data_IF_943584942385
#
_entry.id   IF_943584942385
#
_cell.length_a   1.000
_cell.length_b   1.000
_cell.length_c   1.000
_cell.angle_alpha   90.00
_cell.angle_beta   90.00
_cell.angle_gamma   90.00
#
_symmetry.space_group_name_H-M   'P 1'
#
loop_
_entity.id
_entity.type
_entity.pdbx_description
1 polymer ?
#
# COMPACT_ATOMS: atom_id res chain seq x y z
N UNK A 1 -27.20 11.37 5.38
CA UNK A 1 -26.74 10.61 6.40
C UNK A 1 -25.27 9.82 6.70
N UNK A 2 -24.88 10.18 8.08
CA UNK A 2 -23.59 10.03 8.45
C UNK A 2 -22.93 8.93 8.20
N UNK A 3 -21.59 8.77 7.51
CA UNK A 3 -21.28 7.25 6.88
C UNK A 3 -20.51 6.94 7.75
N UNK A 4 -20.98 5.96 8.93
CA UNK A 4 -20.21 5.48 10.36
C UNK A 4 -19.02 4.80 10.65
N UNK A 5 -19.01 4.37 9.40
CA UNK A 5 -17.71 3.76 8.43
C UNK A 5 -16.38 4.75 8.66
N UNK A 6 -16.73 6.05 7.45
CA UNK A 6 -16.02 6.49 6.98
C UNK A 6 -15.46 7.31 8.33
N UNK A 7 -16.33 7.80 8.95
CA UNK A 7 -16.58 8.63 10.47
C UNK A 7 -15.66 7.86 11.34
N UNK A 8 -15.55 6.70 11.63
CA UNK A 8 -14.60 5.92 12.60
C UNK A 8 -13.34 5.60 12.02
N UNK A 9 -13.34 5.66 11.06
CA UNK A 9 -12.26 4.92 10.77
C UNK A 9 -11.48 6.67 10.55
N UNK A 10 -11.93 7.83 9.88
CA UNK A 10 -11.05 9.07 10.61
C UNK A 10 -10.71 9.12 11.67
N UNK A 11 -11.38 8.94 12.72
CA UNK A 11 -11.22 8.92 13.85
C UNK A 11 -10.27 8.02 14.26
N UNK A 12 -9.60 6.49 13.62
CA UNK A 12 -9.02 5.49 14.10
C UNK A 12 -9.69 4.36 15.24
N UNK A 13 -11.35 5.03 15.00
CA UNK A 13 -12.07 3.81 15.81
C UNK A 13 -12.44 2.78 15.27
N UNK A 14 -11.81 1.13 16.03
CA UNK A 14 -12.25 0.18 14.86
C UNK A 14 -13.04 -1.13 15.47
N UNK A 15 -13.68 -0.21 17.04
CA UNK A 15 -14.02 -1.19 18.18
C UNK A 15 -15.51 -1.38 17.71
N UNK A 16 -16.47 -0.71 16.76
CA UNK A 16 -17.93 -0.96 16.17
C UNK A 16 -17.44 -1.08 14.67
N UNK A 17 -16.29 -1.56 14.09
CA UNK A 17 -16.21 -1.73 12.57
C UNK A 17 -17.07 -2.90 12.46
N UNK A 18 -16.76 -4.14 12.33
CA UNK A 18 -17.35 -5.08 12.34
C UNK A 18 -19.13 -5.14 12.41
N UNK A 19 -19.75 -4.41 13.44
CA UNK A 19 -21.28 -3.83 13.56
C UNK A 19 -21.29 -2.95 12.48
N UNK A 20 -20.97 -2.26 12.03
CA UNK A 20 -21.13 -0.85 10.92
C UNK A 20 -21.43 -1.70 9.76
N UNK A 21 -20.22 -2.44 9.39
CA UNK A 21 -20.18 -2.95 8.37
C UNK A 21 -21.88 -4.22 8.15
N UNK A 22 -21.73 -5.31 9.04
CA UNK A 22 -23.03 -6.37 9.10
C UNK A 22 -23.96 -5.46 9.26
N UNK A 23 -24.03 -4.17 9.30
CA UNK A 23 -25.71 -3.38 9.44
C UNK A 23 -25.73 -2.68 7.99
N UNK A 24 -25.18 -2.12 7.02
CA UNK A 24 -24.89 -2.47 5.81
C UNK A 24 -24.08 -0.62 5.92
N UNK A 25 -23.26 -0.10 6.60
CA UNK A 25 -22.19 0.58 6.06
C UNK A 25 -21.27 0.53 4.69
N UNK A 26 -21.14 1.72 4.15
CA UNK A 26 -21.03 1.75 2.28
C UNK A 26 -19.18 1.51 3.17
N UNK A 27 -17.97 1.07 3.11
CA UNK A 27 -17.15 0.99 3.14
C UNK A 27 -16.44 1.83 1.89
N UNK A 28 -16.56 2.09 0.76
CA UNK A 28 -16.57 2.96 -0.65
C UNK A 28 -16.69 4.03 -0.84
N UNK A 29 -17.68 4.54 0.10
CA UNK A 29 -17.67 6.05 0.87
C UNK A 29 -16.09 6.70 0.57
N UNK A 30 -16.61 7.80 0.06
CA UNK A 30 -15.13 8.77 0.07
C UNK A 30 -14.86 10.26 0.72
N UNK A 31 -14.01 10.92 1.19
CA UNK A 31 -13.61 11.64 1.51
C UNK A 31 -14.03 12.86 0.49
N UNK A 32 -13.50 14.44 0.30
CA UNK A 32 -13.09 15.16 -0.81
C UNK A 32 -11.79 15.27 -1.36
N UNK A 33 -11.06 14.33 -0.32
CA UNK A 33 -9.93 13.66 -1.32
C UNK A 33 -9.59 12.64 -2.27
N UNK A 34 -11.13 12.05 -1.85
CA UNK A 34 -11.21 10.26 -2.66
C UNK A 34 -10.79 9.22 -1.93
N UNK A 35 -11.02 9.60 -0.19
CA UNK A 35 -10.18 8.55 0.85
C UNK A 35 -11.27 8.17 1.29
N UNK A 36 -11.46 6.72 1.08
CA UNK A 36 -12.32 5.50 1.58
C UNK A 36 -11.55 5.63 3.23
N UNK A 37 -12.69 4.69 4.09
CA UNK A 37 -12.22 4.21 4.92
C UNK A 37 -10.98 3.02 5.05
N UNK A 38 -10.69 2.37 3.92
CA UNK A 38 -9.13 1.88 4.12
C UNK A 38 -7.98 2.65 3.76
N UNK A 39 -8.34 3.97 3.49
CA UNK A 39 -7.35 4.53 3.05
C UNK A 39 -7.03 5.63 4.64
N UNK A 40 -8.01 5.99 5.17
CA UNK A 40 -7.92 6.42 6.73
C UNK A 40 -7.32 5.46 8.03
N UNK A 41 -7.53 3.91 7.85
CA UNK A 41 -6.94 3.25 8.54
C UNK A 41 -5.50 2.60 8.16
N UNK A 42 -5.32 2.51 6.65
CA UNK A 42 -3.84 2.46 6.37
C UNK A 42 -2.63 3.66 6.71
N UNK A 43 -2.97 5.32 6.67
CA UNK A 43 -2.65 5.65 7.15
C UNK A 43 -2.51 5.47 8.92
N UNK A 44 -3.23 5.20 9.14
CA UNK A 44 -2.81 4.99 11.28
C UNK A 44 -2.28 3.37 11.36
N UNK A 45 -2.24 2.98 9.96
CA UNK A 45 -1.96 1.24 10.70
C UNK A 45 -2.38 0.80 11.31
N UNK A 46 -4.00 0.77 11.36
CA UNK A 46 -4.69 0.00 11.55
C UNK A 46 -5.37 -1.39 11.64
N UNK A 47 -4.54 -2.19 11.75
CA UNK A 47 -4.80 -3.61 11.17
C UNK A 47 -6.34 -4.31 11.42
N UNK A 48 -6.45 -3.74 12.88
CA UNK A 48 -8.09 -4.58 12.75
C UNK A 48 -9.06 -3.87 12.20
N UNK A 49 -9.28 -3.22 11.62
CA UNK A 49 -9.95 -1.76 10.85
C UNK A 49 -10.08 -2.52 9.11
N UNK A 50 -8.74 -2.52 9.35
CA UNK A 50 -8.21 -2.77 7.34
C UNK A 50 -8.74 -4.57 7.68
N UNK A 51 -8.10 -5.60 8.53
CA UNK A 51 -8.93 -6.64 8.02
C UNK A 51 -9.90 -6.81 8.54
N UNK A 52 -10.98 -6.08 9.05
CA UNK A 52 -12.54 -6.00 8.85
C UNK A 52 -12.93 -5.94 7.48
N UNK A 53 -12.28 -4.75 6.84
CA UNK A 53 -12.88 -4.27 5.97
C UNK A 53 -12.76 -5.64 4.31
N UNK A 54 -11.29 -5.86 4.78
CA UNK A 54 -11.12 -6.69 3.61
C UNK A 54 -11.56 -7.89 3.64
N UNK A 55 -12.21 -8.54 4.52
CA UNK A 55 -13.16 -9.72 5.13
C UNK A 55 -14.25 -9.67 4.37
N UNK A 56 -14.78 -8.45 4.76
CA UNK A 56 -15.85 -7.63 3.67
C UNK A 56 -16.09 -7.93 2.45
N UNK A 57 -15.13 -6.45 1.97
CA UNK A 57 -14.94 -6.56 0.31
C UNK A 57 -13.59 -5.99 -0.14
N UNK A 58 -12.66 -6.21 -0.69
CA UNK A 58 -11.83 -5.93 -1.28
C UNK A 58 -11.75 -4.61 -1.76
N UNK A 59 -12.71 -4.21 -2.42
CA UNK A 59 -13.26 -3.46 -3.30
C UNK A 59 -12.42 -1.64 -3.10
N UNK A 60 -12.81 -1.65 -1.65
CA UNK A 60 -12.34 -0.24 -1.03
C UNK A 60 -10.80 0.11 -1.12
N UNK A 61 -9.55 -1.13 -0.91
CA UNK A 61 -8.15 -1.31 -1.28
C UNK A 61 -7.74 -1.22 -2.99
N UNK A 62 -8.94 -0.83 -4.07
CA UNK A 62 -8.59 -0.73 -5.45
C UNK A 62 -8.25 0.78 -5.16
N UNK A 63 -9.73 1.84 -4.88
CA UNK A 63 -9.33 3.24 -5.07
C UNK A 63 -8.37 3.97 -4.92
N UNK A 64 -7.86 4.11 -5.84
CA UNK A 64 -6.73 5.62 -5.33
C UNK A 64 -7.75 6.96 -5.10
N UNK A 65 -6.81 8.04 -4.18
CA UNK A 65 -7.85 8.84 -3.60
C UNK A 65 -6.99 10.02 -4.90
N UNK A 66 -7.21 11.58 -4.61
CA UNK A 66 -6.70 12.70 -5.68
C UNK A 66 -5.39 12.70 -6.14
N UNK A 67 -4.43 11.77 -5.26
CA UNK A 67 -3.16 11.66 -5.48
C UNK A 67 -2.62 10.50 -5.77
N UNK A 68 -3.27 9.77 -6.43
CA UNK A 68 -3.22 8.20 -6.96
C UNK A 68 -2.87 7.50 -6.00
N UNK A 69 -2.83 7.96 -4.82
CA UNK A 69 -2.64 6.87 -2.93
C UNK A 69 -3.93 5.76 -3.35
N UNK A 70 -3.06 4.86 -3.24
CA UNK A 70 -4.07 3.48 -3.03
C UNK A 70 -3.56 3.43 -1.33
N UNK A 71 -5.12 2.46 -0.58
CA UNK A 71 -4.97 2.23 0.96
C UNK A 71 -3.02 1.54 1.09
N UNK A 72 -3.02 0.80 0.51
CA UNK A 72 -2.05 0.28 0.45
C UNK A 72 -0.68 0.55 0.46
N UNK A 73 -1.07 1.82 -0.82
CA UNK A 73 0.59 2.54 -0.60
C UNK A 73 0.84 3.21 0.64
N UNK A 74 -0.13 3.81 1.21
CA UNK A 74 0.12 4.21 2.66
C UNK A 74 0.39 3.77 3.89
N UNK A 75 -0.28 2.58 3.80
CA UNK A 75 0.20 1.21 4.78
C UNK A 75 1.77 1.32 4.16
N UNK A 76 2.30 0.79 3.11
CA UNK A 76 3.70 0.62 2.71
C UNK A 76 4.52 1.60 2.90
N UNK A 77 4.05 2.95 3.23
CA UNK A 77 4.55 3.76 3.18
C UNK A 77 4.91 4.26 5.07
N UNK A 78 4.12 3.51 5.37
CA UNK A 78 4.11 3.80 7.33
C UNK A 78 4.78 2.13 7.59
N UNK A 79 4.80 1.12 7.26
CA UNK A 79 5.17 -0.37 8.03
C UNK A 79 5.43 -1.17 6.18
N UNK A 80 6.44 -1.97 6.39
CA UNK A 80 6.63 -3.33 5.23
C UNK A 80 5.75 -3.98 5.58
N UNK A 81 5.60 -4.63 6.98
CA UNK A 81 5.25 -5.48 6.82
C UNK A 81 3.27 -6.01 7.36
N UNK A 82 2.62 -5.40 6.97
CA UNK A 82 1.15 -5.16 6.63
C UNK A 82 0.59 -4.94 5.61
N UNK A 83 1.25 -5.23 4.33
CA UNK A 83 0.71 -5.16 3.20
C UNK A 83 0.28 -6.24 2.61
N UNK A 84 1.29 -7.69 2.87
CA UNK A 84 1.17 -8.99 2.12
C UNK A 84 -0.37 -9.87 2.41
N UNK A 85 -0.83 -9.81 3.78
CA UNK A 85 -2.47 -10.00 3.61
C UNK A 85 -3.52 -9.62 2.92
N UNK A 86 -2.82 -8.61 2.03
CA UNK A 86 -3.86 -7.99 0.83
C UNK A 86 -3.60 -8.14 -0.19
N UNK A 87 -2.14 -7.97 -0.31
CA UNK A 87 -1.35 -7.74 -1.65
C UNK A 87 -2.05 -9.34 -2.11
N UNK A 88 -1.97 -10.08 -1.44
CA UNK A 88 -1.71 -11.89 -1.88
C UNK A 88 -3.30 -12.08 -2.13
N UNK A 89 -4.05 -11.70 -1.71
CA UNK A 89 -6.16 -11.77 -2.04
C UNK A 89 -6.10 -11.25 -3.37
N UNK A 90 -5.30 -10.07 -3.51
CA UNK A 90 -5.41 -8.65 -4.80
C UNK A 90 -4.34 -8.54 -5.05
N UNK A 91 -3.13 -9.62 -5.91
CA UNK A 91 -2.31 -9.07 -6.42
C UNK A 91 -1.81 -7.88 -7.43
N UNK A 92 -3.23 -7.75 -8.01
CA UNK A 92 -3.14 -6.35 -9.29
C UNK A 92 -2.95 -5.16 -8.25
N UNK A 93 -3.34 -5.14 -6.44
CA UNK A 93 -2.61 -3.78 -6.04
C UNK A 93 -1.56 -3.20 -5.96
N UNK A 94 -0.81 -4.48 -6.36
CA UNK A 94 0.75 -4.23 -6.16
C UNK A 94 1.39 -3.40 -7.79
N UNK A 95 0.41 -3.54 -8.85
CA UNK A 95 0.79 -3.14 -9.95
C UNK A 95 0.40 -1.30 -10.09
N UNK A 96 -0.09 -1.10 -9.15
CA UNK A 96 -0.22 0.63 -9.48
C UNK A 96 0.74 1.42 -8.54
N UNK A 97 0.61 2.82 -9.14
CA UNK A 97 1.31 3.97 -8.87
C UNK A 97 1.10 5.18 -8.55
N UNK A 98 1.01 5.84 -7.36
CA UNK A 98 0.63 7.14 -7.34
C UNK A 98 0.97 8.05 -8.71
N UNK A 99 0.10 9.44 -8.63
CA UNK A 99 0.79 10.49 -9.32
C UNK A 99 2.62 11.05 -9.28
N UNK A 100 3.17 10.45 -8.47
CA UNK A 100 4.96 10.56 -8.95
C UNK A 100 5.62 9.15 -9.14
N UNK A 101 4.59 8.20 -9.46
CA UNK A 101 4.99 7.01 -10.13
C UNK A 101 5.70 6.34 -8.99
N UNK A 102 5.47 5.96 -7.37
CA UNK A 102 5.57 5.84 -6.58
C UNK A 102 4.71 4.00 -6.02
N UNK A 103 5.59 3.10 -6.13
CA UNK A 103 4.96 2.02 -6.19
C UNK A 103 5.01 1.54 -4.44
N UNK A 104 4.27 0.28 -4.13
CA UNK A 104 4.14 -0.62 -2.95
C UNK A 104 5.21 -0.80 -2.70
N UNK A 105 6.13 -1.80 -4.05
CA UNK A 105 7.36 -2.22 -3.62
C UNK A 105 7.99 -1.36 -3.82
N UNK A 106 8.23 -0.11 -3.99
CA UNK A 106 9.17 0.64 -4.48
C UNK A 106 8.82 1.61 -2.89
N UNK A 107 8.12 1.87 -2.23
CA UNK A 107 8.00 2.15 -0.90
C UNK A 107 8.82 1.09 0.33
N UNK A 108 8.34 -0.10 0.70
CA UNK A 108 8.66 -1.48 1.10
C UNK A 108 10.66 -1.56 0.22
N UNK A 109 10.62 -1.65 -0.66
CA UNK A 109 12.12 -1.15 -0.80
C UNK A 109 12.94 -0.02 -0.15
N UNK A 110 12.06 1.14 -0.38
CA UNK A 110 13.17 2.01 0.14
C UNK A 110 13.31 2.42 2.23
N UNK A 111 12.99 1.03 2.48
CA UNK A 111 13.33 0.92 3.40
C UNK A 111 14.34 -0.17 3.74
N UNK A 112 14.38 -0.79 3.21
CA UNK A 112 15.47 -1.46 3.31
C UNK A 112 14.97 -3.28 2.61
N UNK A 113 13.66 -2.99 2.92
CA UNK A 113 13.45 -4.67 3.08
C UNK A 113 13.04 -5.11 1.28
N UNK A 114 14.02 -5.60 0.44
CA UNK A 114 14.07 -6.14 -0.42
C UNK A 114 13.74 -8.05 -0.35
N UNK A 115 13.77 -8.42 0.80
CA UNK A 115 13.35 -9.53 0.79
C UNK A 115 11.58 -10.06 0.81
N UNK A 116 10.85 -8.98 1.30
CA UNK A 116 9.92 -8.69 0.73
C UNK A 116 9.33 -8.69 -0.68
N UNK A 117 10.36 -7.65 -1.28
CA UNK A 117 10.00 -7.15 -2.69
C UNK A 117 10.20 -8.72 -3.37
N UNK A 118 11.12 -9.01 -3.81
CA UNK A 118 11.71 -10.49 -4.22
C UNK A 118 11.04 -11.45 -3.83
N UNK A 119 11.51 -11.54 -2.62
CA UNK A 119 10.62 -13.19 -2.09
C UNK A 119 9.38 -13.55 -2.10
N UNK A 120 8.46 -12.37 -1.93
CA UNK A 120 6.78 -11.97 -1.70
C UNK A 120 6.19 -11.77 -2.58
N UNK A 121 6.63 -10.68 -3.35
CA UNK A 121 5.63 -9.56 -3.82
C UNK A 121 6.30 -9.82 -5.40
N UNK A 122 7.00 -10.08 -6.15
CA UNK A 122 7.95 -10.40 -7.23
C UNK A 122 6.81 -12.15 -7.39
N UNK A 123 7.09 -12.89 -6.74
CA UNK A 123 6.08 -14.37 -7.36
C UNK A 123 4.64 -14.15 -7.41
N UNK A 124 3.72 -12.82 -6.75
CA UNK A 124 2.99 -13.02 -7.20
C UNK A 124 2.37 -11.73 -8.06
N UNK A 125 3.11 -10.69 -8.18
CA UNK A 125 2.77 -9.82 -9.21
C UNK A 125 4.32 -9.40 -9.59
N UNK A 126 4.74 -10.36 -11.03
CA UNK A 126 6.13 -9.81 -11.89
C UNK A 126 6.09 -8.86 -12.09
N UNK A 127 5.25 -7.99 -12.99
CA UNK A 127 5.09 -6.60 -13.53
C UNK A 127 5.89 -5.44 -12.15
N UNK A 128 6.04 -5.96 -11.10
CA UNK A 128 6.53 -4.81 -10.30
C UNK A 128 7.95 -4.39 -10.33
N UNK A 129 8.51 -5.13 -11.62
CA UNK A 129 9.91 -5.12 -11.68
C UNK A 129 9.94 -3.97 -13.44
N UNK A 130 8.66 -3.59 -13.64
CA UNK A 130 8.70 -2.23 -14.41
C UNK A 130 8.49 -0.96 -13.61
N UNK A 131 8.56 -1.39 -12.47
CA UNK A 131 8.01 0.14 -11.49
C UNK A 131 9.79 1.04 -11.46
N UNK A 132 9.44 2.33 -11.16
CA UNK A 132 10.88 2.99 -10.45
C UNK A 132 11.43 2.76 -8.96
N UNK A 133 11.63 1.57 -8.84
CA UNK A 133 11.62 0.89 -7.64
C UNK A 133 12.97 1.17 -7.11
N UNK A 134 13.77 1.44 -8.14
CA UNK A 134 15.44 1.64 -8.29
C UNK A 134 15.20 3.13 -7.89
N UNK A 135 14.69 3.82 -8.64
CA UNK A 135 14.74 5.77 -8.02
C UNK A 135 14.26 5.63 -6.50
N UNK A 136 13.29 4.78 -5.94
CA UNK A 136 12.70 5.44 -4.80
C UNK A 136 13.61 4.63 -3.47
N UNK A 137 14.56 3.94 -3.70
CA UNK A 137 15.43 3.31 -2.93
C UNK A 137 16.81 4.47 -3.03
N UNK A 138 16.94 4.56 -4.50
CA UNK A 138 18.20 5.96 -4.38
C UNK A 138 17.22 7.10 -3.31
N UNK A 139 16.35 7.81 -3.53
CA UNK A 139 16.02 8.85 -3.17
C UNK A 139 15.58 8.48 -1.56
N UNK A 140 15.70 7.07 -1.05
CA UNK A 140 15.39 6.86 0.68
C UNK A 140 16.45 7.59 1.20
N UNK A 141 15.41 8.01 2.45
CA UNK A 141 16.61 9.20 3.47
C UNK A 141 16.75 8.17 4.65
N UNK A 142 16.27 6.69 4.92
CA UNK A 142 16.68 5.97 5.70
C UNK A 142 17.66 4.86 5.56
N UNK A 143 17.92 4.77 4.61
CA UNK A 143 19.39 4.05 3.93
C UNK A 143 20.51 4.83 3.83
N UNK A 144 21.30 3.98 4.35
CA UNK A 144 23.07 4.99 4.07
C UNK A 144 23.33 4.27 2.54
N UNK A 145 24.18 4.96 1.74
CA UNK A 145 24.87 4.99 0.91
C UNK A 145 25.42 3.46 -0.05
N UNK A 146 25.89 2.88 1.23
CA UNK A 146 26.25 1.44 0.85
C UNK A 146 25.04 0.55 0.67
N UNK A 147 24.03 1.10 1.40
CA UNK A 147 22.71 0.22 1.27
C UNK A 147 22.27 -0.34 0.05
N UNK A 148 22.15 1.78 -0.20
CA UNK A 148 21.45 1.59 -1.77
C UNK A 148 22.93 1.06 -2.86
N UNK A 149 23.81 1.28 -2.63
CA UNK A 149 24.66 0.74 -3.72
C UNK A 149 24.31 -0.54 -3.72
N UNK A 150 24.43 -1.37 -2.88
CA UNK A 150 24.03 -3.19 -2.59
C UNK A 150 22.95 -3.74 -3.06
N UNK A 151 21.71 -2.91 -2.63
CA UNK A 151 19.96 -2.48 -3.30
C UNK A 151 20.24 -2.49 -4.79
N UNK A 152 20.08 -1.49 -5.09
CA UNK A 152 20.76 -1.13 -6.63
C UNK A 152 21.48 -2.08 -7.46
N UNK A 153 21.80 -3.08 -6.71
CA UNK A 153 22.81 -4.17 -7.91
C UNK A 153 21.90 -5.21 -7.39
N UNK A 154 21.65 -5.55 -6.58
CA UNK A 154 20.64 -6.88 -6.35
C UNK A 154 19.41 -6.28 -7.47
N UNK A 155 18.65 -5.56 -7.43
CA UNK A 155 17.38 -4.97 -8.37
C UNK A 155 17.87 -5.35 -9.92
N UNK A 156 18.98 -4.66 -10.47
CA UNK A 156 20.07 -4.42 -11.66
C UNK A 156 20.25 -6.16 -12.19
N UNK A 157 20.58 -7.39 -11.22
CA UNK A 157 20.62 -8.38 -11.55
C UNK A 157 19.20 -9.76 -11.62
N UNK A 158 18.30 -8.96 -11.03
CA UNK A 158 16.51 -9.24 -11.02
C UNK A 158 15.96 -8.57 -12.44
N UNK A 159 16.97 -7.78 -12.75
CA UNK A 159 16.10 -7.28 -14.21
C UNK A 159 14.85 -6.17 -14.09
N UNK A 160 15.06 -5.49 -12.35
CA UNK A 160 14.30 -4.38 -12.31
C UNK A 160 14.79 -2.88 -13.12
N UNK A 161 13.71 -2.02 -13.88
CA UNK A 161 13.75 -1.34 -14.79
C UNK A 161 14.86 -0.26 -13.95
N UNK A 162 15.61 0.44 -14.70
CA UNK A 162 17.18 1.39 -14.66
C UNK A 162 16.08 3.23 -15.22
N UNK A 163 15.04 3.00 -15.56
CA UNK A 163 14.56 4.51 -16.17
C UNK A 163 13.83 5.45 -15.20
N UNK A 164 14.65 6.55 -15.52
CA UNK A 164 13.81 7.86 -15.53
C UNK A 164 13.00 8.13 -16.47
N UNK A 165 12.02 7.47 -16.88
CA UNK A 165 11.35 8.65 -17.94
C UNK A 165 10.48 9.35 -16.88
#
# INVERSE_FOLDING_TARGET
>A
MSDFILDCSRKNEDQHIDYYIQFGGAASRCDEDGRNAAHHFAMRGNAKGLNALALDDMTPFEKADKYGMTPLMYLAERSTQDVMPYAVQRPQLLAQTDLKHRSIAGFIAAKGDLDTVLGKMMPICPEIRFQRIISMVMSSLTLDPMEKIRMVRILGHEGFETKSI
#
